data_IF_537770241536
#
_entry.id   IF_537770241536
#
_cell.length_a   1.000
_cell.length_b   1.000
_cell.length_c   1.000
_cell.angle_alpha   90.00
_cell.angle_beta   90.00
_cell.angle_gamma   90.00
#
_symmetry.space_group_name_H-M   'P 1'
#
loop_
_entity.id
_entity.type
_entity.pdbx_description
1 polymer ?
#
# COMPACT_ATOMS: atom_id res chain seq x y z
N UNK A 1 81.69 -0.65 27.61
CA UNK A 1 80.91 0.57 28.52
C UNK A 1 79.47 1.77 27.86
N UNK A 2 78.82 1.04 27.94
CA UNK A 2 77.39 1.77 27.73
C UNK A 2 76.42 0.97 28.21
N UNK A 3 75.98 1.58 29.21
CA UNK A 3 74.62 1.30 30.24
C UNK A 3 73.18 1.74 29.52
N UNK A 4 72.74 0.21 29.29
CA UNK A 4 71.14 0.51 28.96
C UNK A 4 70.62 1.03 30.27
N UNK A 5 69.36 2.08 29.74
CA UNK A 5 68.56 2.69 29.70
C UNK A 5 67.37 2.12 29.34
N UNK A 6 66.38 1.07 30.54
CA UNK A 6 65.36 0.96 30.21
C UNK A 6 64.37 1.83 30.47
N UNK A 7 63.00 2.12 29.41
CA UNK A 7 62.45 3.02 29.33
C UNK A 7 60.85 2.29 30.20
N UNK A 8 60.18 2.83 31.53
CA UNK A 8 59.37 2.56 32.32
C UNK A 8 57.96 2.41 31.21
N UNK A 9 57.68 1.17 30.49
CA UNK A 9 56.11 1.10 30.14
C UNK A 9 54.92 1.59 30.75
N UNK A 10 54.26 2.95 30.74
CA UNK A 10 53.34 3.48 31.59
C UNK A 10 52.08 2.56 30.94
N UNK A 11 51.24 1.30 31.89
CA UNK A 11 50.38 0.77 31.40
C UNK A 11 49.36 1.67 31.84
N UNK A 12 48.81 2.48 30.63
CA UNK A 12 47.60 3.22 30.96
C UNK A 12 46.34 2.32 31.00
N UNK A 13 45.87 1.76 31.99
CA UNK A 13 44.74 1.22 32.67
C UNK A 13 43.30 2.08 32.22
N UNK A 14 42.76 1.09 31.03
CA UNK A 14 41.41 1.93 30.49
C UNK A 14 40.87 1.07 30.81
N UNK A 15 39.92 2.22 32.12
CA UNK A 15 38.77 1.98 33.12
C UNK A 15 37.57 1.76 32.26
N UNK A 16 37.15 0.36 31.74
CA UNK A 16 35.50 0.18 30.92
C UNK A 16 34.65 0.32 32.12
N UNK A 17 34.38 1.16 32.12
CA UNK A 17 32.95 1.44 32.82
C UNK A 17 31.57 0.24 32.44
N UNK A 18 31.02 0.01 32.99
CA UNK A 18 29.96 -0.60 32.47
C UNK A 18 28.99 0.43 32.02
N UNK A 19 28.30 0.31 30.45
CA UNK A 19 27.64 1.84 30.35
C UNK A 19 26.25 0.70 30.44
N UNK A 20 26.00 0.55 31.71
CA UNK A 20 24.58 0.55 32.25
C UNK A 20 23.28 1.53 31.62
N UNK A 21 23.16 1.38 30.30
CA UNK A 21 22.15 1.84 29.92
C UNK A 21 20.80 1.41 30.01
N UNK A 22 19.88 1.85 30.48
CA UNK A 22 18.82 1.78 31.24
C UNK A 22 17.93 1.46 30.20
N UNK A 23 17.57 0.49 29.56
CA UNK A 23 16.55 0.60 28.38
C UNK A 23 15.04 0.97 29.15
N UNK A 24 14.46 2.53 28.68
CA UNK A 24 13.64 2.55 29.21
C UNK A 24 12.53 1.85 28.24
N UNK A 25 12.15 0.85 28.93
CA UNK A 25 10.82 -0.15 27.98
C UNK A 25 9.55 0.76 28.58
N UNK A 26 9.04 2.02 27.84
CA UNK A 26 8.53 2.57 28.22
C UNK A 26 6.83 2.40 26.75
N UNK A 27 7.02 1.66 26.33
CA UNK A 27 5.77 1.21 25.35
C UNK A 27 4.77 0.33 25.47
N UNK A 28 3.75 0.99 26.41
CA UNK A 28 2.64 -0.13 27.01
C UNK A 28 1.79 0.48 26.03
N UNK A 29 1.57 -0.94 25.26
CA UNK A 29 0.48 -1.30 24.58
C UNK A 29 -0.86 -1.54 25.27
N UNK A 30 -1.84 -1.11 24.56
CA UNK A 30 -2.77 -1.07 25.73
C UNK A 30 -3.72 -1.91 23.90
N UNK A 31 -4.50 -3.14 24.45
CA UNK A 31 -5.33 -3.49 23.07
C UNK A 31 -6.74 -3.03 22.75
N UNK A 32 -7.39 -2.38 22.11
CA UNK A 32 -8.42 -1.13 22.28
C UNK A 32 -9.32 -2.17 21.02
N UNK A 33 -10.25 -2.38 21.50
CA UNK A 33 -11.48 -3.04 20.09
C UNK A 33 -12.10 -1.88 19.63
N UNK A 34 -11.52 -1.91 18.10
CA UNK A 34 -12.71 -0.39 17.77
C UNK A 34 -13.61 -1.27 16.61
N UNK A 35 -14.79 -0.80 16.42
CA UNK A 35 -15.40 -1.35 15.39
C UNK A 35 -15.37 -0.38 14.23
N UNK A 36 -14.89 -1.00 13.11
CA UNK A 36 -14.63 -0.47 11.84
C UNK A 36 -15.50 -0.61 11.13
N UNK A 37 -16.03 0.65 10.61
CA UNK A 37 -17.65 0.98 9.50
C UNK A 37 -17.34 -0.45 8.98
N UNK A 38 -18.63 -0.56 8.17
CA UNK A 38 -18.72 -1.47 7.57
C UNK A 38 -18.41 -0.95 5.88
N UNK A 39 -16.96 -1.21 5.56
CA UNK A 39 -16.35 -1.12 4.47
C UNK A 39 -17.03 -1.44 3.24
N UNK A 40 -16.69 -0.67 2.02
CA UNK A 40 -17.15 -0.84 1.13
C UNK A 40 -16.88 -2.03 0.53
N UNK A 41 -18.07 -3.37 0.94
CA UNK A 41 -17.46 -4.77 0.15
C UNK A 41 -17.87 -4.69 -1.08
N UNK A 42 -18.51 -4.24 -1.32
CA UNK A 42 -19.41 -3.94 -2.82
C UNK A 42 -19.58 -2.84 -3.59
N UNK A 43 -19.05 -2.64 -5.21
CA UNK A 43 -19.17 -1.74 -5.48
C UNK A 43 -20.93 -1.21 -5.90
N UNK A 44 -21.10 0.32 -5.57
CA UNK A 44 -22.44 0.27 -5.69
C UNK A 44 -22.95 -0.32 -7.15
N UNK A 45 -25.06 -0.55 -6.80
CA UNK A 45 -25.58 -0.80 -7.66
C UNK A 45 -25.76 0.04 -9.20
N UNK A 46 -25.58 -0.46 -10.02
CA UNK A 46 -26.06 0.04 -11.27
C UNK A 46 -25.66 -0.64 -12.66
N UNK A 47 -26.07 -0.76 -13.78
CA UNK A 47 -25.41 -1.73 -14.95
C UNK A 47 -23.88 -1.87 -14.54
N UNK A 48 -23.93 -3.13 -15.12
CA UNK A 48 -22.43 -3.86 -14.91
C UNK A 48 -21.98 -3.78 -13.54
N UNK A 49 -22.61 -3.46 -12.67
CA UNK A 49 -22.02 -3.49 -11.14
C UNK A 49 -21.68 -5.40 -10.52
N UNK A 50 -22.44 -6.03 -11.09
CA UNK A 50 -21.76 -7.32 -10.91
C UNK A 50 -20.95 -7.92 -11.67
N UNK A 51 -20.82 -7.39 -13.02
CA UNK A 51 -19.51 -8.29 -13.63
C UNK A 51 -18.33 -7.57 -13.11
N UNK A 52 -18.23 -5.75 -12.68
CA UNK A 52 -17.49 -5.18 -11.73
C UNK A 52 -17.08 -6.10 -10.40
N UNK A 53 -17.85 -6.31 -9.57
CA UNK A 53 -17.74 -7.09 -8.80
C UNK A 53 -17.27 -8.45 -8.50
N UNK A 54 -17.59 -9.43 -9.52
CA UNK A 54 -17.51 -10.96 -10.03
C UNK A 54 -15.99 -11.25 -10.33
N UNK A 55 -15.66 -9.90 -11.03
CA UNK A 55 -14.45 -10.19 -11.50
C UNK A 55 -13.39 -8.87 -10.68
N UNK A 56 -13.43 -7.82 -9.93
CA UNK A 56 -12.75 -6.84 -9.30
C UNK A 56 -12.53 -7.21 -7.88
N UNK A 57 -13.15 -7.83 -6.99
CA UNK A 57 -13.34 -8.01 -5.89
C UNK A 57 -12.44 -9.23 -5.28
N UNK A 58 -12.32 -10.36 -6.73
CA UNK A 58 -11.32 -11.56 -6.48
C UNK A 58 -10.00 -11.26 -5.80
N UNK A 59 -9.40 -9.87 -5.70
CA UNK A 59 -7.80 -9.76 -5.85
C UNK A 59 -7.88 -8.00 -4.15
N UNK A 60 -8.57 -7.46 -4.52
CA UNK A 60 -8.86 -6.43 -3.72
C UNK A 60 -10.11 -5.99 -3.80
N UNK A 61 -10.42 -4.94 -2.58
CA UNK A 61 -11.64 -4.48 -2.09
C UNK A 61 -12.30 -3.43 -3.72
N UNK A 62 -13.51 -3.07 -3.14
CA UNK A 62 -14.16 -2.04 -4.04
C UNK A 62 -13.68 -1.10 -3.68
N UNK A 63 -13.41 -0.44 -2.60
CA UNK A 63 -12.87 0.92 -1.87
C UNK A 63 -11.68 1.04 -2.55
N UNK A 64 -10.67 0.52 -3.40
CA UNK A 64 -9.82 0.64 -3.60
C UNK A 64 -9.77 1.30 -5.02
N UNK A 65 -10.90 0.76 -5.59
CA UNK A 65 -11.19 1.72 -6.71
C UNK A 65 -11.84 3.41 -6.73
N UNK A 66 -13.21 2.58 -5.91
CA UNK A 66 -13.79 3.78 -5.52
C UNK A 66 -12.95 4.98 -5.18
N UNK A 67 -11.85 4.81 -4.12
CA UNK A 67 -10.96 6.19 -3.81
C UNK A 67 -10.16 6.69 -4.95
N UNK A 68 -9.81 6.10 -5.87
CA UNK A 68 -9.17 6.75 -7.02
C UNK A 68 -9.49 7.95 -7.61
N UNK A 69 -8.89 8.92 -8.57
CA UNK A 69 -9.47 10.06 -9.00
C UNK A 69 -10.50 9.57 -10.10
N UNK A 70 -11.20 10.69 -10.12
CA UNK A 70 -11.91 10.52 -11.75
C UNK A 70 -11.12 10.17 -12.73
N UNK A 71 -11.29 8.83 -13.51
CA UNK A 71 -9.97 9.05 -14.52
C UNK A 71 -10.88 8.93 -16.04
N UNK A 72 -10.58 9.11 -17.29
CA UNK A 72 -10.91 9.21 -18.48
C UNK A 72 -11.28 7.60 -18.54
N UNK A 73 -12.29 7.10 -19.63
CA UNK A 73 -12.27 5.90 -20.00
C UNK A 73 -11.21 5.01 -20.58
N UNK A 74 -9.96 5.88 -21.48
CA UNK A 74 -8.87 5.66 -21.29
C UNK A 74 -7.63 4.91 -20.58
N UNK A 75 -7.91 5.73 -19.27
CA UNK A 75 -7.17 5.60 -18.59
C UNK A 75 -7.44 4.45 -17.63
N UNK A 76 -8.67 4.20 -17.58
CA UNK A 76 -9.74 2.92 -16.90
C UNK A 76 -9.45 1.45 -17.95
N UNK A 77 -9.59 2.05 -18.79
CA UNK A 77 -8.86 0.57 -19.88
C UNK A 77 -7.68 0.45 -19.52
N UNK A 78 -6.38 1.35 -19.39
CA UNK A 78 -4.93 1.12 -19.13
C UNK A 78 -5.30 -0.01 -17.88
N UNK A 79 -5.20 0.49 -16.65
CA UNK A 79 -5.48 -0.32 -15.96
C UNK A 79 -6.19 -1.46 -15.90
N UNK A 80 -7.50 -1.20 -16.45
CA UNK A 80 -7.94 -2.82 -16.72
C UNK A 80 -6.79 -3.48 -17.55
N UNK A 81 -6.60 -3.50 -18.13
CA UNK A 81 -5.36 -3.97 -19.26
C UNK A 81 -4.45 -4.32 -18.57
N UNK A 82 -3.76 -3.71 -17.39
CA UNK A 82 -2.46 -4.01 -16.60
C UNK A 82 -3.13 -4.85 -15.84
N UNK A 83 -4.44 -5.10 -15.00
CA UNK A 83 -4.88 -5.82 -14.36
C UNK A 83 -4.36 -7.33 -15.07
N UNK A 84 -5.01 -7.76 -16.42
CA UNK A 84 -4.89 -8.86 -17.40
C UNK A 84 -3.63 -8.96 -17.16
N UNK A 85 -2.59 -8.26 -18.07
CA UNK A 85 -1.75 -8.11 -18.80
C UNK A 85 -0.28 -8.70 -17.70
N UNK A 86 0.00 -7.83 -16.64
CA UNK A 86 0.70 -7.20 -15.68
C UNK A 86 0.38 -8.77 -14.33
N UNK A 87 -0.71 -8.20 -14.18
CA UNK A 87 -1.28 -9.24 -12.85
C UNK A 87 -2.07 -10.30 -13.02
N UNK A 88 -2.07 -11.00 -14.24
CA UNK A 88 -2.68 -12.21 -14.52
C UNK A 88 -4.29 -12.11 -13.96
N UNK A 89 -4.88 -10.85 -13.72
CA UNK A 89 -6.52 -11.48 -13.69
C UNK A 89 -7.26 -11.69 -14.14
N UNK A 90 -7.79 -12.85 -13.71
CA UNK A 90 -8.70 -13.91 -14.73
C UNK A 90 -10.04 -12.85 -15.45
N UNK A 91 -10.01 -11.78 -15.72
CA UNK A 91 -10.95 -10.98 -16.57
C UNK A 91 -11.49 -11.41 -17.67
N UNK A 92 -12.35 -12.22 -18.15
CA UNK A 92 -12.77 -12.72 -19.51
C UNK A 92 -12.94 -11.42 -19.94
N UNK A 93 -12.25 -11.66 -21.89
CA UNK A 93 -12.70 -10.44 -22.41
C UNK A 93 -13.61 -10.05 -22.93
N UNK A 94 -14.42 -10.87 -22.78
CA UNK A 94 -15.93 -10.33 -23.21
C UNK A 94 -16.92 -8.96 -21.67
N UNK A 95 -16.07 -8.97 -20.44
CA UNK A 95 -16.54 -8.54 -19.48
C UNK A 95 -15.63 -7.61 -19.24
N UNK A 96 -14.46 -7.23 -20.45
CA UNK A 96 -13.97 -5.72 -20.54
C UNK A 96 -14.59 -5.12 -20.86
N UNK A 97 -15.27 -4.51 -21.72
CA UNK A 97 -16.34 -3.29 -21.88
C UNK A 97 -17.22 -3.27 -21.21
N UNK A 98 -17.91 -4.29 -20.15
CA UNK A 98 -19.10 -4.20 -19.54
C UNK A 98 -18.79 -3.23 -18.25
N UNK A 99 -17.58 -3.91 -17.68
CA UNK A 99 -16.66 -3.09 -16.56
C UNK A 99 -15.88 -1.68 -16.77
N UNK A 100 -15.53 -1.27 -17.89
CA UNK A 100 -15.29 -0.19 -18.12
C UNK A 100 -16.13 0.84 -18.14
N UNK A 101 -17.50 0.28 -19.63
CA UNK A 101 -18.45 1.22 -19.02
C UNK A 101 -19.07 1.73 -17.75
N UNK A 102 -19.30 0.58 -16.58
CA UNK A 102 -19.47 0.84 -15.26
C UNK A 102 -18.57 1.79 -14.57
N UNK A 103 -17.17 1.37 -14.83
CA UNK A 103 -16.47 2.29 -13.89
C UNK A 103 -16.51 4.04 -14.89
N UNK A 104 -16.30 4.07 -15.69
CA UNK A 104 -16.54 5.27 -16.51
C UNK A 104 -17.60 5.88 -15.91
N UNK A 105 -19.16 5.06 -15.51
CA UNK A 105 -20.26 5.63 -14.87
C UNK A 105 -20.21 5.99 -13.46
N UNK A 106 -19.54 5.49 -12.80
CA UNK A 106 -18.95 5.80 -11.30
C UNK A 106 -18.11 6.54 -11.01
N UNK A 107 -16.79 6.94 -11.55
CA UNK A 107 -15.80 7.48 -11.68
C UNK A 107 -15.08 7.83 -12.56
N UNK A 108 -15.60 7.96 -13.75
CA UNK A 108 -15.49 8.72 -15.17
C UNK A 108 -15.03 10.32 -14.65
N UNK A 109 -14.11 10.73 -15.13
CA UNK A 109 -13.61 12.12 -15.56
C UNK A 109 -14.48 12.46 -17.17
N UNK A 110 -15.38 13.70 -16.06
CA UNK A 110 -16.19 14.31 -17.18
C UNK A 110 -15.05 15.18 -18.27
N UNK A 111 -15.51 14.79 -19.64
CA UNK A 111 -14.62 15.54 -20.04
C UNK A 111 -15.05 16.79 -20.18
N UNK A 112 -14.86 18.26 -19.47
CA UNK A 112 -15.42 19.38 -19.73
C UNK A 112 -14.74 19.59 -20.73
N UNK A 113 -15.38 19.64 -22.26
CA UNK A 113 -14.87 20.40 -23.49
C UNK A 113 -15.42 21.65 -23.23
N UNK A 114 -15.35 22.63 -22.68
CA UNK A 114 -15.11 23.64 -22.29
C UNK A 114 -15.75 24.54 -23.30
N UNK A 115 -16.98 25.23 -23.73
CA UNK A 115 -17.37 26.07 -24.36
C UNK A 115 -16.55 27.15 -24.83
#
# INVERSE_FOLDING_TARGET
MIRSLLPLALLAGIALSPFSGKAETGVSLKSVTVELPAGDRMFPKGPGSDVANDNCLACHSAGMVLNQPALPKAAWEAEVNKMRDAYKAPIDPKDVDAILDYLVSIKGAQNFIGK
#
